data_IF_447130542367
#
_entry.id   IF_447130542367
#
_cell.length_a   1.000
_cell.length_b   1.000
_cell.length_c   1.000
_cell.angle_alpha   90.00
_cell.angle_beta   90.00
_cell.angle_gamma   90.00
#
_symmetry.space_group_name_H-M   'P 1'
#
loop_
_entity.id
_entity.type
_entity.pdbx_description
1 polymer ?
#
# COMPACT_ATOMS: atom_id res chain seq x y z
N UNK A 1 5.81 -13.67 11.41
CA UNK A 1 4.93 -13.36 10.57
C UNK A 1 4.87 -14.02 9.90
N UNK A 2 3.49 -13.75 9.23
CA UNK A 2 2.62 -14.98 8.35
C UNK A 2 3.22 -14.88 6.73
N UNK A 3 3.32 -13.74 6.47
CA UNK A 3 4.27 -13.77 5.22
C UNK A 3 5.57 -14.22 4.93
N UNK A 4 6.43 -14.07 5.98
CA UNK A 4 7.22 -15.06 6.15
C UNK A 4 7.56 -16.40 6.28
N UNK A 5 6.47 -16.96 6.84
CA UNK A 5 5.92 -18.37 6.47
C UNK A 5 5.63 -18.65 5.17
N UNK A 6 4.38 -17.96 4.39
CA UNK A 6 4.05 -18.41 3.07
C UNK A 6 5.66 -18.16 2.37
N UNK A 7 6.37 -17.37 2.41
CA UNK A 7 7.34 -17.60 1.15
C UNK A 7 8.27 -18.30 1.83
N UNK A 8 8.65 -18.34 2.78
CA UNK A 8 9.57 -19.94 3.01
C UNK A 8 8.82 -21.40 2.47
N UNK A 9 7.78 -21.31 2.68
CA UNK A 9 6.58 -22.59 2.21
C UNK A 9 6.64 -22.50 0.86
N UNK A 10 6.78 -21.51 -0.20
CA UNK A 10 6.70 -21.11 -1.52
C UNK A 10 8.25 -21.94 -2.11
N UNK A 11 9.11 -21.20 -1.32
CA UNK A 11 10.37 -21.84 -1.58
C UNK A 11 10.65 -23.26 -1.40
N UNK A 12 10.15 -23.88 -0.37
CA UNK A 12 10.57 -24.92 -0.26
C UNK A 12 9.35 -26.35 -0.49
N UNK A 13 8.64 -25.45 -1.73
CA UNK A 13 7.91 -26.08 -2.85
C UNK A 13 8.63 -25.75 -4.08
N UNK A 14 9.58 -25.89 -4.34
CA UNK A 14 10.20 -24.95 -5.61
C UNK A 14 9.93 -24.06 -6.18
N UNK A 15 9.42 -23.07 -5.99
CA UNK A 15 8.50 -22.08 -6.39
C UNK A 15 9.69 -21.01 -7.62
N UNK A 16 10.89 -21.17 -6.40
CA UNK A 16 12.23 -19.70 -7.30
C UNK A 16 11.86 -20.93 -8.81
N UNK A 17 12.48 -20.01 -9.79
CA UNK A 17 12.80 -20.45 -11.22
C UNK A 17 14.49 -20.00 -11.99
N UNK A 18 14.66 -20.62 -12.79
CA UNK A 18 16.53 -20.59 -12.98
C UNK A 18 16.11 -19.76 -14.27
N UNK A 19 16.19 -18.48 -14.64
CA UNK A 19 15.65 -17.82 -16.19
C UNK A 19 17.10 -16.91 -16.63
N UNK A 20 17.62 -17.35 -17.73
CA UNK A 20 18.77 -16.89 -18.11
C UNK A 20 19.94 -16.78 -17.13
N UNK A 21 20.04 -18.03 -16.18
CA UNK A 21 20.95 -18.13 -15.56
C UNK A 21 20.82 -17.80 -13.98
N UNK A 22 19.77 -16.80 -14.18
CA UNK A 22 19.10 -15.97 -12.58
C UNK A 22 18.26 -16.91 -11.91
N UNK A 23 18.66 -17.03 -10.42
CA UNK A 23 17.34 -17.42 -9.68
C UNK A 23 16.41 -16.46 -9.72
N UNK A 24 15.17 -16.31 -10.00
CA UNK A 24 13.88 -15.19 -9.79
C UNK A 24 12.99 -16.10 -9.00
N UNK A 25 12.91 -15.25 -7.19
CA UNK A 25 12.43 -15.73 -6.08
C UNK A 25 10.91 -15.99 -7.68
N UNK A 26 10.16 -15.19 -7.96
CA UNK A 26 8.99 -15.30 -8.74
C UNK A 26 8.82 -15.19 -10.31
N UNK A 27 8.67 -16.01 -11.00
CA UNK A 27 8.94 -16.11 -12.33
C UNK A 27 7.75 -15.07 -13.27
N UNK A 28 7.53 -14.28 -12.75
CA UNK A 28 5.99 -13.00 -13.29
C UNK A 28 6.53 -11.99 -13.76
N UNK A 29 6.00 -11.44 -14.71
CA UNK A 29 5.98 -9.98 -15.51
C UNK A 29 4.96 -9.21 -14.57
N UNK A 30 5.35 -7.96 -15.25
CA UNK A 30 4.32 -6.83 -14.72
C UNK A 30 3.05 -7.36 -14.85
N UNK A 31 2.83 -7.70 -16.25
CA UNK A 31 1.41 -7.69 -16.79
C UNK A 31 0.69 -8.63 -16.44
N UNK A 32 1.50 -9.66 -15.89
CA UNK A 32 0.99 -11.26 -14.79
C UNK A 32 1.39 -11.07 -13.30
N UNK A 33 1.74 -10.31 -13.33
CA UNK A 33 1.67 -9.72 -11.53
C UNK A 33 0.46 -8.94 -11.43
N UNK A 34 -0.09 -7.43 -12.16
CA UNK A 34 -1.49 -7.26 -12.48
C UNK A 34 -2.41 -8.27 -12.72
N UNK A 35 -2.81 -9.10 -13.60
CA UNK A 35 -3.77 -10.09 -13.89
C UNK A 35 -3.69 -10.63 -12.26
N UNK A 36 -2.89 -10.92 -11.89
CA UNK A 36 -2.55 -12.19 -10.73
C UNK A 36 -3.50 -11.33 -9.22
N UNK A 37 -3.04 -9.84 -9.24
CA UNK A 37 -4.30 -9.20 -8.26
C UNK A 37 -5.46 -8.75 -8.68
N UNK A 38 -5.44 -8.83 -10.04
CA UNK A 38 -7.35 -8.47 -10.46
C UNK A 38 -7.56 -9.32 -10.10
N UNK A 39 -7.27 -10.89 -10.32
CA UNK A 39 -7.73 -11.98 -9.99
C UNK A 39 -8.19 -12.23 -8.86
N UNK A 40 -7.19 -11.66 -7.83
CA UNK A 40 -7.31 -12.37 -6.56
C UNK A 40 -8.07 -11.24 -5.57
N UNK A 41 -8.15 -9.56 -6.42
CA UNK A 41 -9.52 -9.27 -6.03
C UNK A 41 -10.53 -9.53 -6.12
N UNK A 42 -11.20 -9.76 -7.39
CA UNK A 42 -12.62 -10.39 -7.92
C UNK A 42 -12.83 -11.62 -7.11
N UNK A 43 -11.98 -12.55 -7.09
CA UNK A 43 -12.21 -13.69 -6.17
C UNK A 43 -12.72 -13.62 -4.61
N UNK A 44 -12.31 -12.32 -4.31
CA UNK A 44 -12.34 -11.92 -3.09
C UNK A 44 -13.50 -10.87 -2.58
N UNK A 45 -14.33 -10.55 -3.62
CA UNK A 45 -15.10 -9.86 -3.68
C UNK A 45 -14.93 -8.71 -3.59
N UNK A 46 -13.72 -8.30 -3.96
CA UNK A 46 -13.24 -6.49 -4.03
C UNK A 46 -13.91 -6.05 -5.10
N UNK A 47 -14.74 -4.65 -4.28
CA UNK A 47 -15.15 -4.05 -5.30
C UNK A 47 -14.19 -3.25 -6.47
N UNK A 48 -15.03 -2.85 -7.45
CA UNK A 48 -14.16 -2.05 -8.65
C UNK A 48 -13.81 -0.61 -7.63
N UNK A 49 -12.79 -0.13 -8.11
CA UNK A 49 -12.47 1.52 -7.72
C UNK A 49 -13.26 2.17 -8.76
N UNK A 50 -13.63 3.51 -8.20
CA UNK A 50 -14.28 4.09 -8.94
C UNK A 50 -13.42 5.94 -8.60
N UNK A 51 -13.54 6.46 -9.63
CA UNK A 51 -12.42 7.71 -10.16
C UNK A 51 -13.31 8.61 -9.42
N UNK A 52 -13.21 9.40 -8.46
CA UNK A 52 -14.28 10.39 -8.12
C UNK A 52 -14.04 11.53 -8.88
N UNK A 53 -13.02 11.83 -9.46
CA UNK A 53 -12.99 13.15 -10.86
C UNK A 53 -13.79 13.09 -11.96
N UNK A 54 -13.42 11.67 -12.74
CA UNK A 54 -13.93 11.30 -13.88
C UNK A 54 -14.48 10.17 -14.39
N UNK A 55 -14.90 9.14 -13.13
CA UNK A 55 -16.30 8.59 -13.41
C UNK A 55 -15.77 7.44 -13.35
N UNK A 56 -14.20 6.93 -14.07
CA UNK A 56 -13.57 5.92 -14.31
C UNK A 56 -13.37 4.60 -13.13
N UNK A 57 -13.92 3.69 -14.18
CA UNK A 57 -14.16 2.13 -13.08
C UNK A 57 -12.54 1.57 -13.33
N UNK A 58 -11.97 1.37 -12.14
CA UNK A 58 -10.24 0.93 -12.39
C UNK A 58 -10.85 -0.88 -11.56
N UNK A 59 -9.85 -1.20 -12.02
CA UNK A 59 -10.00 -2.53 -10.96
C UNK A 59 -8.60 -2.58 -9.99
N UNK A 60 -8.46 -3.56 -8.92
CA UNK A 60 -7.50 -3.11 -7.68
C UNK A 60 -6.07 -3.92 -8.35
N UNK A 61 -5.20 -3.19 -8.45
CA UNK A 61 -3.80 -3.36 -9.14
C UNK A 61 -2.72 -3.09 -7.46
N UNK A 62 -1.20 -3.91 -8.43
CA UNK A 62 -0.22 -3.82 -7.66
C UNK A 62 -0.21 -2.41 -6.99
N UNK A 63 -0.42 -0.97 -7.85
CA UNK A 63 0.13 0.66 -6.95
C UNK A 63 -1.03 0.38 -6.28
N UNK A 64 -2.26 0.26 -6.08
CA UNK A 64 -3.61 0.34 -5.40
C UNK A 64 -3.47 -0.72 -3.84
N UNK A 65 -3.08 -1.73 -3.89
CA UNK A 65 -2.52 -2.41 -2.97
C UNK A 65 -1.62 -1.62 -2.05
N UNK A 66 -0.25 -1.19 -2.97
CA UNK A 66 0.59 -0.36 -2.13
C UNK A 66 0.14 1.20 -1.33
N UNK A 67 -0.94 1.83 -2.31
CA UNK A 67 -1.47 3.07 -1.70
C UNK A 67 -2.69 2.63 -0.29
N UNK A 68 -3.02 1.46 -0.75
CA UNK A 68 -4.22 0.85 0.55
C UNK A 68 -2.72 0.73 1.83
N UNK A 69 -1.95 -0.05 1.75
CA UNK A 69 -0.63 -0.09 2.88
C UNK A 69 -0.25 1.14 3.64
N UNK A 70 0.31 2.21 2.58
CA UNK A 70 0.45 3.25 3.29
C UNK A 70 -0.45 3.99 4.16
N UNK A 71 -1.54 4.08 2.98
CA UNK A 71 -2.66 4.59 4.11
C UNK A 71 -2.78 4.10 5.92
N UNK A 72 -3.05 2.47 5.90
CA UNK A 72 -2.70 1.81 6.83
C UNK A 72 -1.82 2.01 7.84
N UNK A 73 -0.06 2.12 6.85
CA UNK A 73 0.78 2.18 8.27
C UNK A 73 0.80 3.96 8.62
N UNK A 74 0.08 4.69 7.95
CA UNK A 74 0.27 6.34 8.63
C UNK A 74 -0.84 6.55 9.63
N UNK A 75 -1.83 5.63 8.93
CA UNK A 75 -3.16 5.09 10.13
C UNK A 75 -2.62 4.91 11.56
N UNK A 76 -1.76 4.23 11.70
CA UNK A 76 -1.03 3.14 13.07
C UNK A 76 -0.24 4.25 13.37
N UNK A 77 0.74 5.33 12.30
CA UNK A 77 1.71 5.91 12.90
C UNK A 77 1.75 7.07 11.41
N UNK A 78 1.50 8.53 12.58
CA UNK A 78 1.34 9.49 11.64
C UNK A 78 2.31 10.48 11.96
N UNK A 79 3.30 10.05 12.99
CA UNK A 79 4.19 11.12 12.83
C UNK A 79 5.48 11.13 12.20
N UNK A 80 6.59 12.33 12.17
CA UNK A 80 7.30 13.19 11.06
C UNK A 80 8.46 11.52 10.38
N UNK A 81 8.97 11.04 11.70
CA UNK A 81 9.52 10.30 11.84
C UNK A 81 9.10 8.66 11.32
N UNK A 82 8.20 8.26 11.49
CA UNK A 82 6.81 7.22 10.80
C UNK A 82 6.77 7.52 9.69
N UNK A 83 6.41 8.45 9.20
CA UNK A 83 6.30 8.96 7.98
C UNK A 83 7.62 8.93 6.93
N UNK A 84 8.41 8.98 7.81
CA UNK A 84 10.32 9.24 6.71
C UNK A 84 10.49 7.53 6.66
N UNK A 85 10.30 6.56 7.91
CA UNK A 85 10.47 5.51 7.85
C UNK A 85 9.47 4.76 6.73
N UNK A 86 8.29 5.13 6.52
CA UNK A 86 7.66 4.96 5.67
C UNK A 86 8.15 5.29 3.78
N UNK A 87 8.60 6.10 3.90
CA UNK A 87 9.16 6.78 2.66
C UNK A 87 10.26 5.74 2.29
N UNK A 88 11.48 5.61 3.17
CA UNK A 88 12.36 5.01 2.93
C UNK A 88 11.43 3.47 2.43
N UNK A 89 10.93 2.89 3.49
CA UNK A 89 10.46 1.48 2.66
C UNK A 89 9.50 1.17 1.81
N UNK A 90 9.15 2.29 1.03
CA UNK A 90 8.53 2.67 -0.31
C UNK A 90 9.28 2.96 -1.12
N UNK A 91 10.27 3.35 -1.10
CA UNK A 91 11.43 3.93 -2.33
C UNK A 91 10.86 5.19 -3.03
N UNK A 92 10.33 5.97 -1.73
CA UNK A 92 9.62 7.49 -2.69
C UNK A 92 11.32 8.57 -2.89
N UNK A 93 11.52 9.25 -3.69
CA UNK A 93 12.27 9.92 -4.30
C UNK A 93 11.83 11.33 -3.23
N UNK A 94 10.42 12.20 -3.35
CA UNK A 94 9.99 12.82 -3.04
C UNK A 94 8.88 12.60 -1.44
N UNK A 95 9.37 13.49 -0.58
CA UNK A 95 8.24 13.13 1.05
C UNK A 95 6.91 13.71 0.60
N UNK A 96 6.97 14.16 -0.30
CA UNK A 96 5.63 14.83 -0.69
C UNK A 96 4.62 13.76 -1.37
N UNK A 97 5.48 12.70 -1.95
CA UNK A 97 4.31 11.68 -2.21
C UNK A 97 3.80 10.47 -1.29
N UNK A 98 4.70 10.59 0.18
CA UNK A 98 4.22 9.49 1.25
C UNK A 98 3.39 10.71 1.92
N UNK A 99 3.93 11.46 2.06
CA UNK A 99 2.70 12.82 2.88
C UNK A 99 1.07 13.38 2.33
N UNK A 100 1.02 12.44 1.11
CA UNK A 100 -0.40 12.77 0.65
C UNK A 100 -1.15 11.42 1.37
N UNK A 101 -1.08 11.01 1.82
CA UNK A 101 -1.12 9.51 2.49
C UNK A 101 -1.45 10.37 3.87
N UNK A 102 -0.95 11.09 4.45
CA UNK A 102 -1.60 11.58 5.57
C UNK A 102 -2.29 12.43 5.52
N UNK A 103 -3.19 13.34 4.28
CA UNK A 103 -4.38 13.91 4.10
C UNK A 103 -5.10 12.59 3.79
N UNK A 104 -5.16 11.52 2.98
CA UNK A 104 -5.93 11.04 2.75
C UNK A 104 -6.43 9.76 4.30
N UNK A 105 -5.48 9.49 5.04
CA UNK A 105 -5.70 8.77 6.56
C UNK A 105 -6.76 9.48 7.57
N UNK A 106 -6.21 10.86 7.55
CA UNK A 106 -6.29 12.01 8.49
C UNK A 106 -8.46 12.52 8.94
N UNK A 107 -8.75 11.41 9.49
CA UNK A 107 -10.61 11.80 10.16
C UNK A 107 -9.64 12.97 11.29
N UNK A 108 -8.44 12.94 11.63
CA UNK A 108 -7.69 13.48 12.82
C UNK A 108 -7.58 14.67 12.48
N UNK A 109 -6.98 14.94 11.35
CA UNK A 109 -7.25 17.10 10.69
C UNK A 109 -8.05 17.74 11.96
N UNK A 110 -9.26 17.36 11.43
CA UNK A 110 -10.40 17.84 12.20
C UNK A 110 -10.65 17.73 13.84
N UNK A 111 -10.04 16.86 14.50
CA UNK A 111 -10.07 16.40 15.55
C UNK A 111 -8.52 17.32 16.55
N UNK A 112 -7.91 17.64 15.78
CA UNK A 112 -6.65 18.31 15.71
C UNK A 112 -6.80 19.57 15.70
N UNK A 113 -7.35 19.93 14.98
CA UNK A 113 -7.74 21.31 14.80
C UNK A 113 -8.84 21.90 16.18
N UNK A 114 -9.82 21.04 16.08
CA UNK A 114 -10.74 20.57 17.11
C UNK A 114 -9.97 20.85 18.73
N UNK A 115 -8.90 20.60 19.08
CA UNK A 115 -7.88 20.48 20.05
C UNK A 115 -7.43 21.91 20.16
N UNK A 116 -6.65 22.62 18.91
CA UNK A 116 -6.30 23.66 18.84
C UNK A 116 -7.10 24.75 19.52
N UNK A 117 -8.22 24.69 19.01
CA UNK A 117 -9.32 25.61 19.46
C UNK A 117 -10.27 25.67 21.22
N UNK A 118 -10.19 24.38 21.27
CA UNK A 118 -10.73 24.09 23.06
C UNK A 118 -8.85 24.58 23.67
N UNK A 119 -8.29 24.74 23.64
CA UNK A 119 -6.70 25.48 24.57
C UNK A 119 -7.08 27.25 24.52
N UNK A 120 -7.99 27.76 23.84
CA UNK A 120 -8.20 29.13 24.35
C UNK A 120 -9.28 29.59 25.00
N UNK A 121 -10.29 28.34 25.60
CA UNK A 121 -11.10 29.07 26.34
C UNK A 121 -10.70 28.71 28.08
N UNK A 122 -9.94 29.13 28.97
CA UNK A 122 -9.92 29.56 30.05
C UNK A 122 -9.36 30.84 31.02
#
# INVERSE_FOLDING_TARGET
GDTLKILKEYVRRGGPILRNGKNLIFGVNRHRAWQIVKECAERSGLPKLVNPETGRVHNVSPHKLRDAFAVMAVKQNDSGDGLRMLQEHLGHQSFNTTAKYRKVSGKEHGDWYRKLWKKKGS
#
